data_IF_517306009869
#
_entry.id   IF_517306009869
#
_cell.length_a   1.000
_cell.length_b   1.000
_cell.length_c   1.000
_cell.angle_alpha   90.00
_cell.angle_beta   90.00
_cell.angle_gamma   90.00
#
_symmetry.space_group_name_H-M   'P 1'
#
loop_
_entity.id
_entity.type
_entity.pdbx_description
1 polymer ?
#
# COMPACT_ATOMS: atom_id res chain seq x y z
N UNK A 1 30.76 -20.17 19.02
CA UNK A 1 29.44 -20.34 18.54
C UNK A 1 28.83 -19.09 17.78
N UNK A 2 28.84 -18.87 16.81
CA UNK A 2 27.43 -17.58 16.48
C UNK A 2 26.80 -18.43 16.06
N UNK A 3 25.34 -18.56 17.08
CA UNK A 3 24.06 -18.63 16.48
C UNK A 3 23.65 -17.96 15.75
N UNK A 4 22.90 -18.09 14.83
CA UNK A 4 21.95 -17.21 13.33
C UNK A 4 20.90 -17.68 13.70
N UNK A 5 20.40 -16.32 14.79
CA UNK A 5 18.52 -16.39 14.73
C UNK A 5 18.18 -16.47 13.19
N UNK A 6 17.65 -16.96 13.02
CA UNK A 6 15.86 -17.33 11.90
C UNK A 6 15.52 -15.87 11.70
N UNK A 7 15.79 -14.84 10.83
CA UNK A 7 14.94 -13.73 10.51
C UNK A 7 13.56 -13.85 11.11
N UNK A 8 12.98 -13.18 11.78
CA UNK A 8 11.01 -13.44 12.40
C UNK A 8 10.45 -13.60 11.03
N UNK A 9 9.88 -13.99 11.08
CA UNK A 9 8.87 -14.33 10.32
C UNK A 9 7.87 -12.82 9.17
N UNK A 10 7.91 -12.01 10.88
CA UNK A 10 7.04 -10.21 10.67
C UNK A 10 8.00 -9.69 9.51
N UNK A 11 9.73 -9.79 10.02
CA UNK A 11 10.67 -9.05 8.95
C UNK A 11 10.75 -9.55 7.80
N UNK A 12 10.67 -10.54 7.32
CA UNK A 12 10.37 -11.37 6.32
C UNK A 12 9.55 -10.97 4.98
N UNK A 13 8.05 -10.74 6.02
CA UNK A 13 6.60 -10.46 5.59
C UNK A 13 7.31 -8.85 5.33
N UNK A 14 7.38 -8.35 6.40
CA UNK A 14 7.72 -6.86 5.47
C UNK A 14 8.35 -6.86 4.60
N UNK A 15 9.79 -7.07 4.47
CA UNK A 15 11.18 -6.98 3.06
C UNK A 15 9.87 -7.88 2.05
N UNK A 16 9.46 -8.61 1.70
CA UNK A 16 8.62 -9.48 1.17
C UNK A 16 7.30 -8.40 0.61
N UNK A 17 7.04 -7.70 1.34
CA UNK A 17 5.76 -6.47 0.98
C UNK A 17 6.50 -5.48 0.18
N UNK A 18 7.55 -4.56 0.46
CA UNK A 18 8.49 -3.91 0.40
C UNK A 18 9.26 -4.24 -1.37
N UNK A 19 9.96 -5.28 -1.13
CA UNK A 19 10.07 -5.84 -2.53
C UNK A 19 9.09 -5.92 -3.63
N UNK A 20 7.92 -6.81 -3.27
CA UNK A 20 6.46 -6.93 -4.27
C UNK A 20 5.84 -5.15 -4.28
N UNK A 21 6.12 -3.88 -3.77
CA UNK A 21 5.50 -2.83 -3.86
C UNK A 21 6.70 -2.68 -5.09
N UNK A 22 8.28 -2.61 -4.99
CA UNK A 22 9.16 -2.34 -6.15
C UNK A 22 8.53 -2.62 -7.43
N UNK A 23 7.93 -3.40 -7.70
CA UNK A 23 7.76 -4.75 -8.97
C UNK A 23 6.28 -4.51 -9.06
N UNK A 24 5.24 -4.15 -7.96
CA UNK A 24 3.89 -3.86 -8.56
C UNK A 24 3.84 -2.57 -9.25
N UNK A 25 3.97 -2.29 -10.05
CA UNK A 25 3.71 -0.69 -10.76
C UNK A 25 2.50 -0.43 -11.04
N UNK A 26 1.86 -0.70 -10.17
CA UNK A 26 0.14 -0.59 -10.10
C UNK A 26 0.14 -0.32 -8.94
N UNK A 27 -0.98 0.33 -7.84
CA UNK A 27 -2.14 0.47 -6.67
C UNK A 27 -3.45 0.13 -6.96
N UNK A 28 -4.17 -0.60 -6.23
CA UNK A 28 -5.50 -0.71 -6.14
C UNK A 28 -5.87 -0.09 -4.76
N UNK A 29 -6.92 1.20 -5.16
CA UNK A 29 -8.14 1.86 -3.87
C UNK A 29 -9.53 0.60 -4.34
N UNK A 30 -10.29 1.63 -3.46
CA UNK A 30 -11.71 1.66 -3.40
C UNK A 30 -11.84 2.93 -3.82
N UNK A 31 -13.05 2.44 -4.45
CA UNK A 31 -14.01 3.78 -4.88
C UNK A 31 -15.42 3.97 -4.64
N UNK A 32 -15.84 4.84 -4.51
CA UNK A 32 -17.72 5.32 -4.50
C UNK A 32 -17.60 7.12 -4.58
N UNK A 33 -17.69 7.50 -5.34
CA UNK A 33 -17.86 9.08 -5.45
C UNK A 33 -16.76 9.47 -4.67
N UNK A 34 -15.76 9.36 -4.27
CA UNK A 34 -14.72 8.82 -3.66
C UNK A 34 -13.76 8.10 -3.08
N UNK A 35 -12.39 8.35 -2.67
CA UNK A 35 -11.48 7.46 -2.06
C UNK A 35 -12.18 7.06 -1.22
N UNK A 36 -12.35 5.81 -0.91
CA UNK A 36 -12.56 4.85 0.26
C UNK A 36 -11.42 5.20 1.70
N UNK A 37 -12.27 5.16 2.73
CA UNK A 37 -11.14 5.70 3.83
C UNK A 37 -11.66 4.97 5.32
N UNK A 38 -10.81 4.51 5.95
CA UNK A 38 -10.93 4.17 7.51
C UNK A 38 -10.19 5.26 8.49
N UNK A 39 -11.13 5.14 9.74
CA UNK A 39 -10.37 5.54 11.42
C UNK A 39 -9.46 4.33 11.55
N UNK A 40 -8.48 4.91 12.25
CA UNK A 40 -7.61 3.81 13.24
C UNK A 40 -7.12 4.79 14.73
N UNK A 41 -8.22 4.74 15.23
CA UNK A 41 -7.75 5.80 16.40
C UNK A 41 -8.56 7.26 15.75
N UNK A 42 -7.29 8.24 16.32
CA UNK A 42 -7.16 9.66 15.82
C UNK A 42 -7.14 9.79 14.18
N UNK A 43 -6.21 8.59 13.60
CA UNK A 43 -5.70 8.28 12.25
C UNK A 43 -6.41 8.28 10.90
N UNK A 44 -6.75 8.93 10.28
CA UNK A 44 -7.17 8.50 8.83
C UNK A 44 -6.10 7.88 7.85
N UNK A 45 -7.14 6.62 7.66
CA UNK A 45 -6.57 5.89 7.18
C UNK A 45 -6.93 5.59 5.29
N UNK A 46 -5.99 5.56 4.58
CA UNK A 46 -6.31 5.12 3.20
C UNK A 46 -5.65 4.12 2.82
N UNK A 47 -6.57 3.29 2.68
CA UNK A 47 -6.68 1.24 2.83
C UNK A 47 -6.42 1.20 1.07
N UNK A 48 -4.98 0.77 0.94
CA UNK A 48 -4.74 0.26 -0.72
C UNK A 48 -4.17 -1.09 -0.45
N UNK A 49 -4.37 -1.58 -2.08
CA UNK A 49 -3.74 -3.19 -2.11
C UNK A 49 -2.73 -3.23 -3.45
N UNK A 50 -2.52 -4.27 -3.40
CA UNK A 50 -1.11 -4.44 -4.67
C UNK A 50 -1.53 -5.14 -5.76
N UNK A 51 -3.15 -6.03 -5.61
CA UNK A 51 -3.61 -6.47 -6.51
C UNK A 51 -5.22 -5.83 -6.57
N UNK A 52 -6.10 -5.99 -7.58
CA UNK A 52 -7.54 -5.52 -7.59
C UNK A 52 -8.36 -6.70 -7.33
N UNK A 53 -8.17 -8.26 -7.36
CA UNK A 53 -8.33 -8.95 -6.70
C UNK A 53 -8.45 -9.34 -5.08
N UNK A 54 -7.71 -8.78 -4.14
CA UNK A 54 -7.45 -8.42 -2.76
C UNK A 54 -8.40 -7.40 -2.41
N UNK A 55 -8.29 -6.40 -3.47
CA UNK A 55 -9.19 -5.28 -2.94
C UNK A 55 -10.71 -5.41 -3.37
N UNK A 56 -10.87 -5.90 -4.55
CA UNK A 56 -12.32 -6.77 -4.68
C UNK A 56 -13.20 -7.85 -2.87
N UNK A 57 -11.96 -8.63 -3.07
CA UNK A 57 -12.54 -9.69 -2.16
C UNK A 57 -12.86 -8.92 -0.12
N UNK A 58 -11.83 -7.77 -0.42
CA UNK A 58 -12.33 -6.70 0.80
C UNK A 58 -13.36 -6.08 0.55
N UNK A 59 -13.69 -5.45 -0.59
CA UNK A 59 -14.56 -4.76 -0.69
C UNK A 59 -15.96 -5.42 -0.52
N UNK A 60 -16.13 -6.96 -0.95
CA UNK A 60 -17.10 -7.39 -0.97
C UNK A 60 -17.60 -8.13 0.51
N UNK A 61 -16.57 -8.53 1.48
CA UNK A 61 -16.65 -8.50 2.71
C UNK A 61 -17.26 -7.20 3.61
N UNK A 62 -16.44 -6.15 3.39
CA UNK A 62 -16.27 -5.22 4.48
C UNK A 62 -17.15 -3.64 3.69
N UNK A 63 -16.65 -3.45 2.20
CA UNK A 63 -17.44 -2.14 1.99
C UNK A 63 -18.11 -2.60 0.62
N UNK A 64 -19.15 -3.13 0.32
CA UNK A 64 -20.12 -3.78 -1.12
C UNK A 64 -20.47 -2.94 -1.68
N UNK A 65 -20.58 -1.30 -1.25
CA UNK A 65 -21.18 -0.63 -2.11
C UNK A 65 -20.03 0.30 -2.66
N UNK A 66 -18.36 -0.21 -2.87
CA UNK A 66 -17.02 0.49 -2.93
C UNK A 66 -16.65 -0.55 -4.18
N UNK A 67 -16.20 0.23 -5.35
CA UNK A 67 -15.56 -1.03 -6.26
C UNK A 67 -13.96 -0.68 -6.40
N UNK A 68 -13.24 -2.00 -6.66
CA UNK A 68 -11.57 -1.17 -6.97
C UNK A 68 -11.74 -0.74 -7.92
N UNK A 69 -10.83 0.28 -7.93
CA UNK A 69 -10.01 1.23 -8.88
C UNK A 69 -8.64 1.17 -8.68
N UNK A 70 -7.67 1.24 -10.06
CA UNK A 70 -6.72 0.94 -10.36
C UNK A 70 -6.27 2.01 -9.81
N UNK A 71 -4.83 2.53 -9.58
CA UNK A 71 -4.28 3.65 -9.49
C UNK A 71 -2.54 3.12 -9.97
N UNK A 72 -2.63 3.88 -11.19
CA UNK A 72 -1.23 4.20 -11.68
C UNK A 72 -0.14 4.85 -11.10
N UNK A 73 1.07 4.55 -11.34
CA UNK A 73 2.46 5.01 -10.40
C UNK A 73 2.16 6.87 -10.61
N UNK A 74 1.74 7.38 -12.11
CA UNK A 74 1.44 8.68 -12.28
C UNK A 74 0.24 9.06 -11.65
N UNK A 75 -0.71 8.81 -11.68
CA UNK A 75 -1.90 8.99 -10.67
C UNK A 75 -1.99 9.27 -9.00
N UNK A 76 -0.96 8.32 -8.95
CA UNK A 76 -0.70 7.97 -7.17
C UNK A 76 0.58 9.69 -6.99
N UNK A 77 1.56 9.82 -7.66
CA UNK A 77 2.47 10.92 -7.63
C UNK A 77 1.40 12.49 -7.79
N UNK A 78 0.67 12.61 -8.40
CA UNK A 78 0.11 13.46 -9.32
C UNK A 78 -0.98 14.14 -8.64
N UNK A 79 -1.65 13.03 -8.37
CA UNK A 79 -3.29 13.16 -7.50
C UNK A 79 -3.18 12.53 -6.36
N UNK A 80 -3.07 11.57 -5.74
CA UNK A 80 -3.14 11.09 -4.88
C UNK A 80 -2.76 11.14 -3.41
N UNK A 81 -0.72 11.22 -3.80
CA UNK A 81 -0.31 11.42 -2.86
C UNK A 81 -0.25 13.14 -1.87
N UNK A 82 -0.35 13.79 -2.98
CA UNK A 82 -0.71 15.25 -2.52
C UNK A 82 -1.88 15.64 -1.59
N UNK A 83 -3.05 14.98 -2.30
CA UNK A 83 -4.37 14.42 -1.83
C UNK A 83 -4.20 13.82 0.13
N UNK A 84 -3.82 12.61 -0.05
CA UNK A 84 -3.23 11.84 1.01
C UNK A 84 -2.59 13.04 2.24
N UNK A 85 -1.13 13.72 2.12
CA UNK A 85 -0.59 14.42 2.63
C UNK A 85 -1.76 15.78 2.87
N UNK A 86 -2.27 16.48 2.05
CA UNK A 86 -3.31 17.40 2.69
C UNK A 86 -4.07 16.78 4.14
N UNK A 87 -5.11 15.91 3.70
CA UNK A 87 -5.83 15.60 4.94
C UNK A 87 -5.26 14.56 5.63
N UNK A 88 -3.99 14.81 6.13
CA UNK A 88 -3.25 13.72 7.14
C UNK A 88 -3.36 12.36 6.86
N UNK A 89 -3.92 12.02 5.88
CA UNK A 89 -3.80 10.10 6.03
C UNK A 89 -2.91 9.07 5.73
N UNK A 90 -3.13 8.15 6.14
CA UNK A 90 -2.03 7.59 6.12
C UNK A 90 -2.40 6.60 5.21
N UNK A 91 -1.63 6.21 4.24
CA UNK A 91 -1.70 5.14 3.31
C UNK A 91 -1.53 3.80 3.94
N UNK A 92 -2.29 2.77 3.67
CA UNK A 92 -2.00 1.74 4.95
C UNK A 92 -2.15 0.33 3.34
N UNK A 93 -1.18 -0.76 3.32
CA UNK A 93 -1.32 -1.78 2.52
C UNK A 93 -2.39 -2.55 3.55
N UNK A 94 -3.36 -3.50 3.16
CA UNK A 94 -4.57 -4.12 3.23
C UNK A 94 -4.08 -5.48 2.96
N UNK A 95 -3.98 -6.30 3.60
CA UNK A 95 -3.96 -7.54 3.63
C UNK A 95 -5.30 -8.51 4.24
N UNK A 96 -4.98 -9.94 3.95
CA UNK A 96 -5.73 -10.80 4.43
C UNK A 96 -6.37 -10.86 6.04
N UNK A 97 -5.55 -10.07 6.62
CA UNK A 97 -5.44 -10.25 8.20
C UNK A 97 -4.64 -9.12 8.82
N UNK A 98 -4.30 -8.10 8.10
CA UNK A 98 -2.46 -7.51 8.69
C UNK A 98 -2.91 -6.14 7.54
N UNK A 99 -2.73 -5.17 8.29
CA UNK A 99 -2.67 -3.56 8.02
C UNK A 99 -1.27 -3.42 7.86
N UNK A 100 -0.68 -2.48 7.29
CA UNK A 100 0.63 -2.53 7.17
C UNK A 100 0.78 -1.20 6.67
N UNK A 101 1.10 0.12 7.78
CA UNK A 101 0.92 1.71 7.58
C UNK A 101 2.60 1.46 6.82
N UNK A 102 2.18 2.82 5.93
CA UNK A 102 3.18 3.58 5.42
C UNK A 102 2.91 5.25 5.35
N UNK A 103 4.54 5.76 5.51
CA UNK A 103 4.30 7.24 5.31
C UNK A 103 4.33 7.51 3.84
N UNK A 104 3.78 8.45 3.50
CA UNK A 104 4.00 8.86 2.54
C UNK A 104 5.12 9.18 1.43
N UNK A 105 6.31 9.32 2.53
CA UNK A 105 8.11 9.21 1.73
C UNK A 105 8.44 7.92 1.67
N UNK A 106 7.77 7.05 2.71
CA UNK A 106 8.48 5.36 1.97
C UNK A 106 7.60 5.24 0.96
N UNK A 107 6.18 5.97 0.54
CA UNK A 107 5.43 5.22 -0.72
C UNK A 107 6.49 5.95 -2.14
N UNK A 108 6.34 7.09 -1.89
CA UNK A 108 7.25 7.93 -3.04
C UNK A 108 8.77 6.94 -3.03
N UNK A 109 9.60 6.57 -2.06
CA UNK A 109 10.36 5.69 -2.39
C UNK A 109 10.40 4.21 -3.21
N UNK A 110 9.30 3.95 -2.53
CA UNK A 110 9.35 2.19 -3.40
C UNK A 110 8.52 2.54 -4.87
N UNK A 111 7.51 3.45 -5.42
CA UNK A 111 7.12 3.46 -6.24
C UNK A 111 7.86 4.47 -7.37
N UNK A 112 8.72 5.05 -6.92
CA UNK A 112 9.12 6.05 -7.86
C UNK A 112 11.25 6.62 -7.60
N UNK A 113 11.43 5.82 -6.71
CA UNK A 113 12.90 5.92 -7.53
C UNK A 113 13.48 4.93 -8.05
N UNK A 114 14.19 5.86 -8.86
CA UNK A 114 15.20 5.23 -10.32
C UNK A 114 15.65 3.35 -10.33
N UNK A 115 14.94 3.12 -10.42
CA UNK A 115 16.05 1.37 -10.69
C UNK A 115 17.08 1.71 -11.42
N UNK A 116 18.36 1.87 -10.52
CA UNK A 116 19.96 1.70 -11.22
C UNK A 116 19.63 0.04 -11.62
N UNK A 117 19.27 -0.49 -12.10
CA UNK A 117 20.32 -2.13 -12.82
C UNK A 117 21.39 -1.66 -12.53
N UNK A 118 21.87 -2.34 -11.42
CA UNK A 118 23.30 -2.72 -11.75
C UNK A 118 23.43 -4.12 -12.32
N UNK A 119 24.00 -3.80 -13.68
CA UNK A 119 24.53 -4.96 -14.61
C UNK A 119 25.86 -5.51 -13.97
N UNK A 120 26.16 -6.44 -13.03
CA UNK A 120 26.96 -6.76 -13.12
C UNK A 120 27.79 -7.64 -13.91
#
# INVERSE_FOLDING_TARGET
MHTFHPISKELFFKITILKTMMYCGVLWGLYRDGWAMSNDGEDYIFPFWLNGLQAHRYAKKHWPHYTPKRITPQDFEVALLPTLTRIHATPALYTANKKFKLTTAQMRHFFFTPRQFVIA
#
